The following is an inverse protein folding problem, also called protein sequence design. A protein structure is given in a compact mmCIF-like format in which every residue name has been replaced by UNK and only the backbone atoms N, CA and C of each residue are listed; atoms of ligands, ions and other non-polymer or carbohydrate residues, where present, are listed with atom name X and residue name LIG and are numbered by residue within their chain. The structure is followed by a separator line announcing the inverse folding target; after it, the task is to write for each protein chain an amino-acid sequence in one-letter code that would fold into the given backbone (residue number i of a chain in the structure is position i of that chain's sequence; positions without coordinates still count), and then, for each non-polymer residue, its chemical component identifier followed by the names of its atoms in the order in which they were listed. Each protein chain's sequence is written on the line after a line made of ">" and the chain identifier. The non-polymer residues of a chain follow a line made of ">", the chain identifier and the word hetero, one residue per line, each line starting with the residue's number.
data_IF_736504955453
#
_entry.id   IF_736504955453
#
_cell.length_a   1.000
_cell.length_b   1.000
_cell.length_c   1.000
_cell.angle_alpha   90.00
_cell.angle_beta   90.00
_cell.angle_gamma   90.00
#
_symmetry.space_group_name_H-M   'P 1'
#
loop_
_entity.id
_entity.type
_entity.pdbx_description
1 polymer ?
#
# COMPACT_ATOMS: atom_id res chain seq x y z
N UNK A 1 12.16 56.85 -30.70
CA UNK A 1 11.63 56.04 -32.04
C UNK A 1 10.92 54.32 -31.61
N UNK A 2 9.63 54.72 -32.23
CA UNK A 2 8.75 53.26 -32.13
C UNK A 2 7.78 52.81 -31.22
N UNK A 3 6.85 53.37 -31.50
CA UNK A 3 5.75 52.42 -30.97
C UNK A 3 5.74 51.29 -31.46
N UNK A 4 4.95 50.25 -30.85
CA UNK A 4 4.23 48.90 -31.38
C UNK A 4 3.16 48.50 -30.31
N UNK A 5 1.98 49.29 -30.32
CA UNK A 5 0.98 48.49 -29.25
C UNK A 5 0.10 48.03 -30.55
N UNK A 6 -0.21 46.56 -30.52
CA UNK A 6 -1.38 45.78 -31.32
C UNK A 6 -2.48 44.74 -29.78
N UNK A 7 -3.35 45.87 -29.02
CA UNK A 7 -4.57 45.14 -29.63
C UNK A 7 -4.59 44.09 -29.68
N UNK A 8 -5.74 43.21 -29.03
CA UNK A 8 -6.99 43.45 -28.20
C UNK A 8 -7.74 43.06 -29.20
N UNK A 9 -8.24 41.63 -29.10
CA UNK A 9 -10.17 41.27 -29.18
C UNK A 9 -10.38 40.14 -27.73
N UNK A 10 -11.14 40.87 -27.23
CA UNK A 10 -11.73 39.93 -26.33
C UNK A 10 -13.08 39.48 -27.63
N UNK A 11 -13.17 37.73 -26.45
CA UNK A 11 -14.82 37.43 -26.39
C UNK A 11 -14.84 36.19 -25.33
N UNK A 12 -15.83 36.52 -24.30
CA UNK A 12 -16.44 35.54 -23.44
C UNK A 12 -17.86 36.14 -24.11
N UNK A 13 -19.30 35.09 -22.95
CA UNK A 13 -18.89 34.06 -22.89
C UNK A 13 -20.61 33.37 -23.04
N UNK A 14 -20.23 31.37 -22.72
CA UNK A 14 -22.31 31.32 -22.90
C UNK A 14 -21.84 29.49 -23.52
N UNK A 15 -22.09 28.72 -22.72
CA UNK A 15 -23.31 27.56 -22.45
C UNK A 15 -23.35 26.64 -23.80
N UNK A 16 -24.71 26.01 -22.85
CA UNK A 16 -24.44 24.17 -23.34
C UNK A 16 -25.07 23.88 -24.61
N UNK A 17 -24.75 22.52 -24.97
CA UNK A 17 -24.90 22.00 -26.08
C UNK A 17 -25.88 20.47 -25.46
N UNK A 18 -27.49 20.44 -25.96
CA UNK A 18 -28.23 19.29 -25.44
C UNK A 18 -29.09 19.00 -26.19
N UNK A 19 -28.78 18.02 -26.85
CA UNK A 19 -30.16 16.71 -27.44
C UNK A 19 -29.99 16.89 -28.78
N UNK A 20 -30.66 16.05 -29.80
CA UNK A 20 -32.04 15.80 -29.79
C UNK A 20 -32.27 14.12 -29.53
N UNK A 21 -33.81 14.11 -28.74
CA UNK A 21 -34.43 12.87 -28.85
C UNK A 21 -35.29 12.75 -30.02
N UNK A 22 -36.18 11.43 -30.21
CA UNK A 22 -36.95 10.84 -30.41
C UNK A 22 -36.55 10.06 -32.39
N UNK A 23 -37.02 9.24 -32.84
CA UNK A 23 -38.25 7.88 -31.65
C UNK A 23 -38.61 7.15 -33.22
N UNK A 24 -38.70 5.36 -32.71
CA UNK A 24 -39.48 4.74 -33.17
C UNK A 24 -38.98 4.04 -34.54
N UNK A 25 -39.29 3.10 -35.56
CA UNK A 25 -40.13 2.05 -35.51
C UNK A 25 -39.89 0.86 -36.02
N UNK A 26 -39.86 -0.81 -35.05
CA UNK A 26 -40.56 -1.83 -35.66
C UNK A 26 -39.70 -3.20 -36.65
N UNK A 27 -39.42 -3.90 -35.88
CA UNK A 27 -39.70 -5.42 -36.21
C UNK A 27 -39.49 -5.96 -37.07
N UNK A 28 -38.96 -7.46 -37.16
CA UNK A 28 -39.66 -8.57 -36.82
C UNK A 28 -39.04 -10.09 -36.78
N UNK A 29 -39.71 -10.80 -35.90
CA UNK A 29 -39.35 -12.15 -36.16
C UNK A 29 -38.86 -13.07 -35.39
N UNK A 30 -38.97 -14.28 -34.53
CA UNK A 30 -40.21 -14.92 -33.87
C UNK A 30 -39.82 -15.13 -32.61
N UNK A 31 -40.74 -15.83 -31.46
CA UNK A 31 -40.65 -16.29 -30.29
C UNK A 31 -41.00 -17.83 -30.88
N UNK A 32 -39.35 -18.61 -30.05
CA UNK A 32 -39.49 -20.42 -29.37
C UNK A 32 -39.49 -20.37 -28.48
N UNK A 33 -40.57 -21.65 -28.37
CA UNK A 33 -41.48 -21.68 -26.88
C UNK A 33 -40.45 -22.46 -25.45
N UNK A 34 -40.87 -22.33 -24.54
CA UNK A 34 -40.47 -23.14 -23.56
C UNK A 34 -40.00 -24.89 -23.59
N UNK A 35 -39.15 -25.03 -23.24
CA UNK A 35 -38.53 -26.69 -22.71
C UNK A 35 -38.28 -26.58 -21.30
N UNK A 36 -38.61 -27.31 -20.74
CA UNK A 36 -38.03 -28.08 -19.59
C UNK A 36 -38.83 -27.68 -18.13
N UNK A 37 -40.15 -27.77 -18.16
CA UNK A 37 -40.51 -28.37 -16.38
C UNK A 37 -40.14 -29.44 -15.74
N UNK A 38 -39.51 -29.70 -14.56
CA UNK A 38 -39.17 -30.72 -13.51
C UNK A 38 -40.17 -31.52 -13.38
N UNK A 39 -39.98 -33.07 -13.54
CA UNK A 39 -40.99 -34.02 -13.46
C UNK A 39 -41.84 -34.58 -12.62
N UNK A 40 -42.03 -33.89 -12.26
CA UNK A 40 -43.34 -34.08 -10.64
C UNK A 40 -44.43 -33.54 -10.49
N UNK A 41 -44.67 -32.70 -12.13
CA UNK A 41 -45.90 -31.69 -12.31
C UNK A 41 -46.70 -33.01 -13.01
N UNK A 42 -46.96 -34.14 -13.18
CA UNK A 42 -47.47 -34.46 -13.76
C UNK A 42 -49.04 -36.01 -13.00
N UNK A 43 -49.30 -35.34 -11.57
CA UNK A 43 -49.84 -36.31 -10.87
C UNK A 43 -50.80 -35.89 -9.95
N UNK A 44 -51.64 -34.76 -10.22
CA UNK A 44 -52.49 -34.35 -9.95
C UNK A 44 -53.48 -33.17 -10.67
N UNK A 45 -54.05 -34.17 -11.81
CA UNK A 45 -55.39 -33.12 -12.35
C UNK A 45 -56.26 -34.05 -12.70
N UNK A 46 -56.60 -34.78 -12.01
CA UNK A 46 -58.31 -35.31 -12.55
C UNK A 46 -59.02 -35.93 -11.04
N UNK A 47 -60.11 -35.18 -10.49
CA UNK A 47 -60.54 -35.27 -9.95
C UNK A 47 -61.73 -34.28 -9.52
N UNK A 48 -62.75 -33.99 -10.22
CA UNK A 48 -63.93 -33.22 -10.07
C UNK A 48 -65.29 -33.74 -10.78
N UNK A 49 -66.43 -33.73 -9.78
CA UNK A 49 -67.95 -34.03 -11.23
C UNK A 49 -68.19 -35.57 -10.92
N UNK A 50 -69.60 -36.04 -10.97
CA UNK A 50 -70.13 -36.69 -9.92
C UNK A 50 -70.96 -37.91 -10.48
N UNK A 51 -71.20 -38.84 -9.65
CA UNK A 51 -71.89 -39.94 -9.06
C UNK A 51 -72.85 -40.63 -10.65
N UNK A 52 -72.64 -42.25 -10.62
CA UNK A 52 -73.69 -42.88 -11.04
C UNK A 52 -73.34 -44.57 -10.38
N UNK A 53 -74.66 -44.55 -9.59
CA UNK A 53 -74.25 -46.26 -8.72
C UNK A 53 -74.32 -47.63 -9.91
N UNK A 54 -73.62 -48.09 -9.40
CA UNK A 54 -74.29 -49.39 -10.29
C UNK A 54 -74.03 -50.66 -8.84
N UNK A 55 -74.63 -51.53 -8.56
CA UNK A 55 -74.55 -52.43 -7.17
C UNK A 55 -73.87 -53.57 -7.71
N UNK A 56 -72.81 -53.82 -7.47
CA UNK A 56 -72.62 -55.64 -7.11
C UNK A 56 -71.08 -55.16 -6.57
N UNK A 57 -70.27 -55.10 -5.92
CA UNK A 57 -69.03 -55.41 -4.89
C UNK A 57 -68.69 -55.06 -3.30
N UNK A 58 -68.11 -56.19 -2.72
CA UNK A 58 -68.47 -56.27 -1.41
C UNK A 58 -67.73 -55.18 -1.15
N UNK A 59 -68.10 -54.77 0.08
CA UNK A 59 -67.70 -54.11 1.67
C UNK A 59 -65.85 -54.44 1.71
N UNK A 60 -64.69 -53.48 1.50
CA UNK A 60 -63.73 -53.30 1.72
C UNK A 60 -63.91 -52.32 2.61
N UNK A 61 -63.51 -52.42 3.82
CA UNK A 61 -63.40 -51.28 5.43
C UNK A 61 -62.47 -50.38 5.23
N UNK A 62 -62.54 -49.49 4.65
CA UNK A 62 -61.66 -48.00 4.57
C UNK A 62 -60.94 -47.99 6.35
N UNK A 63 -59.84 -48.40 6.65
CA UNK A 63 -59.01 -48.41 7.78
C UNK A 63 -58.31 -46.93 7.75
N UNK A 64 -57.96 -46.31 6.78
CA UNK A 64 -57.08 -45.57 6.00
C UNK A 64 -57.15 -44.23 5.58
N UNK A 65 -59.10 -43.54 5.88
CA UNK A 65 -59.10 -42.20 5.73
C UNK A 65 -58.96 -41.47 7.18
N UNK A 66 -58.29 -41.59 8.03
CA UNK A 66 -58.05 -40.75 9.50
C UNK A 66 -56.90 -40.57 9.28
N UNK A 67 -55.64 -41.50 8.73
CA UNK A 67 -54.33 -41.30 8.60
C UNK A 67 -53.79 -39.66 7.11
N UNK A 68 -54.87 -40.63 5.86
CA UNK A 68 -54.27 -39.20 4.77
C UNK A 68 -54.79 -37.88 5.48
N UNK A 69 -56.09 -38.36 6.12
CA UNK A 69 -56.59 -36.67 6.33
C UNK A 69 -55.85 -36.04 7.57
N UNK A 70 -55.16 -36.51 8.28
CA UNK A 70 -54.36 -36.09 9.39
C UNK A 70 -53.11 -35.27 8.74
N UNK A 71 -52.56 -36.34 7.96
CA UNK A 71 -51.58 -35.92 7.26
C UNK A 71 -51.20 -34.76 6.03
N UNK A 72 -52.97 -34.89 5.70
CA UNK A 72 -53.25 -32.84 4.65
C UNK A 72 -53.79 -32.39 5.80
N UNK A 73 -54.14 -32.31 6.96
CA UNK A 73 -53.92 -31.28 7.81
C UNK A 73 -52.90 -30.59 8.41
N UNK A 74 -51.76 -31.37 8.22
CA UNK A 74 -50.66 -31.44 8.90
C UNK A 74 -50.09 -30.44 8.12
N UNK A 75 -49.87 -31.07 6.71
CA UNK A 75 -49.13 -30.15 5.04
C UNK A 75 -49.89 -28.66 5.39
N UNK A 76 -51.20 -28.95 5.55
CA UNK A 76 -51.78 -27.10 5.19
C UNK A 76 -51.79 -26.01 6.23
N UNK A 77 -51.74 -26.88 7.82
CA UNK A 77 -51.15 -26.08 8.54
C UNK A 77 -49.35 -25.76 8.92
N UNK A 78 -48.85 -26.61 8.37
CA UNK A 78 -47.56 -26.30 7.96
C UNK A 78 -47.14 -25.21 6.86
N UNK A 79 -47.88 -25.14 5.54
CA UNK A 79 -48.33 -24.09 4.53
C UNK A 79 -48.30 -22.65 5.55
N UNK A 80 -49.26 -22.41 6.05
CA UNK A 80 -50.02 -21.51 6.72
C UNK A 80 -48.75 -20.81 7.47
N UNK A 81 -47.97 -21.37 8.20
CA UNK A 81 -46.94 -20.89 8.97
C UNK A 81 -45.83 -20.36 8.44
N UNK A 82 -45.60 -20.87 6.98
CA UNK A 82 -44.48 -19.90 6.21
C UNK A 82 -45.04 -18.58 5.07
N UNK A 83 -46.06 -18.86 4.85
CA UNK A 83 -47.16 -17.77 4.16
C UNK A 83 -47.18 -16.58 4.99
N UNK A 84 -47.47 -16.80 6.07
CA UNK A 84 -47.50 -15.60 7.32
C UNK A 84 -46.37 -14.95 7.51
N UNK A 85 -45.19 -15.72 7.83
CA UNK A 85 -44.15 -14.66 8.05
C UNK A 85 -43.40 -14.33 6.70
N UNK A 86 -44.09 -14.83 5.23
CA UNK A 86 -43.38 -13.92 4.25
C UNK A 86 -44.33 -12.24 4.03
N UNK A 87 -45.31 -12.31 4.50
CA UNK A 87 -46.16 -11.14 4.59
C UNK A 87 -45.83 -9.86 5.47
N UNK A 88 -45.50 -10.76 6.88
CA UNK A 88 -44.86 -9.45 7.65
C UNK A 88 -43.32 -8.52 6.60
N UNK A 89 -42.44 -8.93 5.90
CA UNK A 89 -41.44 -8.77 5.26
C UNK A 89 -42.21 -7.80 4.05
N UNK A 90 -43.18 -8.19 3.36
CA UNK A 90 -43.55 -7.36 2.17
C UNK A 90 -43.28 -6.53 1.81
N UNK A 91 -43.43 -5.20 2.44
CA UNK A 91 -43.22 -4.03 2.41
C UNK A 91 -41.84 -3.35 2.96
N UNK A 92 -41.10 -4.51 3.77
CA UNK A 92 -39.76 -3.70 4.36
C UNK A 92 -38.59 -3.76 3.61
N UNK A 93 -38.20 -2.50 3.73
CA UNK A 93 -36.77 -2.35 2.64
C UNK A 93 -35.74 -1.84 3.57
N UNK A 94 -34.93 -3.31 3.57
CA UNK A 94 -33.47 -3.54 4.20
C UNK A 94 -32.60 -2.88 3.33
N UNK A 95 -31.16 -2.26 3.64
CA UNK A 95 -29.84 -1.44 2.82
C UNK A 95 -29.41 -2.36 2.41
N UNK A 96 -28.31 -2.02 1.52
CA UNK A 96 -27.20 -3.43 1.31
C UNK A 96 -26.90 -4.06 2.43
N UNK A 97 -26.94 -5.47 1.77
CA UNK A 97 -26.07 -6.50 2.57
C UNK A 97 -27.03 -6.83 3.93
N UNK A 98 -28.51 -6.46 3.64
CA UNK A 98 -29.30 -6.87 5.02
C UNK A 98 -30.71 -7.73 4.22
N UNK A 99 -31.13 -8.57 5.38
CA UNK A 99 -32.36 -9.21 4.77
C UNK A 99 -33.11 -8.99 5.48
N UNK A 100 -34.46 -9.11 5.30
CA UNK A 100 -35.61 -9.07 6.26
C UNK A 100 -35.84 -10.13 7.11
N UNK A 101 -35.99 -10.21 8.38
CA UNK A 101 -36.28 -11.43 9.01
C UNK A 101 -37.42 -11.49 10.02
N UNK A 102 -38.50 -12.15 10.34
CA UNK A 102 -39.35 -11.97 11.59
C UNK A 102 -39.25 -12.12 12.79
N UNK A 103 -38.92 -11.45 14.09
CA UNK A 103 -38.77 -12.17 15.16
C UNK A 103 -39.58 -12.76 15.58
N UNK A 104 -39.21 -13.50 16.54
CA UNK A 104 -40.31 -14.34 17.92
C UNK A 104 -41.73 -13.69 17.93
N UNK A 105 -41.69 -12.22 18.20
CA UNK A 105 -42.87 -11.23 18.03
C UNK A 105 -43.73 -10.93 17.35
N UNK A 106 -43.31 -11.58 15.66
CA UNK A 106 -44.25 -11.17 14.55
C UNK A 106 -43.84 -9.75 14.18
N UNK A 107 -42.60 -9.04 14.55
CA UNK A 107 -42.20 -7.80 14.03
C UNK A 107 -41.13 -8.07 12.89
N UNK A 108 -40.96 -7.21 12.01
CA UNK A 108 -39.74 -6.88 10.97
C UNK A 108 -38.64 -6.44 11.66
N UNK A 109 -37.61 -6.93 11.79
CA UNK A 109 -36.00 -6.97 11.39
C UNK A 109 -35.01 -6.87 10.50
N UNK A 110 -34.25 -6.06 10.30
CA UNK A 110 -33.21 -6.07 9.14
C UNK A 110 -31.92 -6.61 9.90
N UNK A 111 -31.63 -8.14 9.15
CA UNK A 111 -30.48 -8.58 10.00
C UNK A 111 -29.36 -8.68 8.54
N UNK A 112 -28.24 -9.06 8.81
CA UNK A 112 -26.82 -9.13 7.78
C UNK A 112 -27.80 -10.52 7.16
N UNK A 113 -27.24 -10.26 5.38
CA UNK A 113 -27.56 -11.59 4.43
C UNK A 113 -26.61 -12.68 5.60
N UNK A 114 -27.52 -14.04 5.56
CA UNK A 114 -25.91 -14.86 5.94
C UNK A 114 -25.15 -15.61 4.96
N UNK A 115 -25.86 -15.83 3.65
CA UNK A 115 -25.64 -16.43 2.63
C UNK A 115 -25.41 -15.39 1.69
N UNK A 116 -24.30 -15.19 0.53
CA UNK A 116 -24.35 -14.76 -0.79
C UNK A 116 -24.35 -15.48 -1.93
N UNK A 117 -25.26 -15.27 -2.94
CA UNK A 117 -24.90 -16.24 -4.13
C UNK A 117 -23.39 -16.11 -4.58
N UNK A 118 -23.16 -17.68 -4.82
CA UNK A 118 -21.85 -18.12 -5.40
C UNK A 118 -21.15 -17.61 -6.91
N UNK A 119 -21.77 -16.55 -7.43
CA UNK A 119 -20.99 -15.66 -8.88
C UNK A 119 -19.88 -15.05 -8.53
N UNK A 120 -19.36 -15.23 -9.40
CA UNK A 120 -17.75 -14.77 -9.42
C UNK A 120 -17.97 -13.51 -10.37
N UNK A 121 -18.29 -12.10 -9.50
CA UNK A 121 -18.31 -10.69 -10.37
C UNK A 121 -17.23 -9.93 -9.33
N UNK A 122 -15.71 -10.33 -9.04
CA UNK A 122 -15.27 -9.54 -8.12
C UNK A 122 -15.13 -8.28 -8.38
N UNK A 123 -15.17 -7.62 -6.64
CA UNK A 123 -15.48 -6.14 -6.58
C UNK A 123 -13.89 -5.65 -5.98
N UNK A 124 -13.38 -4.17 -5.94
CA UNK A 124 -12.54 -3.90 -4.92
C UNK A 124 -13.64 -2.87 -3.65
N UNK A 125 -13.14 -3.04 -2.46
CA UNK A 125 -14.09 -2.31 -1.85
C UNK A 125 -12.95 -1.44 -1.08
N UNK A 126 -13.52 0.06 -0.92
CA UNK A 126 -12.73 1.20 -0.40
C UNK A 126 -11.81 0.87 0.87
N UNK A 127 -11.80 0.08 1.64
CA UNK A 127 -10.84 -0.81 2.42
C UNK A 127 -9.60 -1.66 1.94
N UNK A 128 -9.63 -1.36 0.68
CA UNK A 128 -8.40 -2.55 -0.10
C UNK A 128 -8.51 -3.96 -0.48
N UNK A 129 -9.78 -4.72 0.05
CA UNK A 129 -9.58 -5.48 0.19
C UNK A 129 -10.84 -6.26 -0.98
N UNK A 130 -10.79 -7.47 -1.74
CA UNK A 130 -11.26 -7.89 -3.33
C UNK A 130 -12.49 -8.80 -2.79
N UNK A 131 -13.60 -8.46 -2.75
CA UNK A 131 -14.62 -9.36 -2.27
C UNK A 131 -15.05 -9.81 -3.98
N UNK A 132 -15.85 -11.36 -3.48
CA UNK A 132 -15.84 -11.91 -4.92
C UNK A 132 -17.46 -11.80 -5.70
N UNK A 133 -18.18 -11.00 -4.88
CA UNK A 133 -19.31 -9.83 -5.65
C UNK A 133 -19.69 -8.97 -4.64
N UNK A 134 -20.40 -8.53 -5.40
CA UNK A 134 -21.43 -6.92 -4.25
C UNK A 134 -21.83 -7.02 -3.03
N UNK A 135 -22.55 -9.03 -3.03
CA UNK A 135 -23.40 -8.81 -2.07
C UNK A 135 -22.23 -9.13 -0.61
N UNK A 136 -20.94 -10.06 -1.15
CA UNK A 136 -20.50 -10.38 0.08
C UNK A 136 -19.37 -8.93 0.44
N UNK A 137 -19.45 -7.83 -0.46
CA UNK A 137 -18.83 -7.04 0.02
C UNK A 137 -19.92 -6.27 1.10
N UNK A 138 -21.29 -5.77 0.92
CA UNK A 138 -21.89 -5.29 1.86
C UNK A 138 -22.32 -6.27 2.90
N UNK A 139 -22.57 -7.61 2.67
CA UNK A 139 -22.61 -8.36 3.89
C UNK A 139 -21.42 -8.57 4.85
N UNK A 140 -20.08 -8.15 4.19
CA UNK A 140 -19.16 -8.15 4.97
C UNK A 140 -19.34 -6.21 6.19
N UNK A 141 -19.60 -5.08 5.01
CA UNK A 141 -19.97 -4.01 5.69
C UNK A 141 -21.09 -4.04 6.95
N UNK A 142 -21.54 -5.30 6.77
CA UNK A 142 -22.98 -5.30 7.37
C UNK A 142 -22.31 -5.63 8.97
N UNK A 143 -21.52 -6.87 8.93
CA UNK A 143 -21.49 -7.91 10.08
C UNK A 143 -20.27 -7.09 10.64
N UNK A 144 -19.62 -6.19 9.96
CA UNK A 144 -18.67 -5.68 10.60
C UNK A 144 -18.80 -4.60 11.29
N UNK A 145 -20.06 -3.60 10.90
CA UNK A 145 -20.35 -2.71 10.99
C UNK A 145 -19.53 -1.45 10.68
N UNK A 146 -19.08 -1.61 9.59
CA UNK A 146 -18.04 -0.70 8.70
C UNK A 146 -18.51 -0.14 7.12
N UNK A 147 -18.61 0.97 7.23
CA UNK A 147 -18.84 1.42 5.85
C UNK A 147 -17.94 1.73 4.74
N UNK A 148 -18.16 0.23 3.91
CA UNK A 148 -17.50 0.00 2.88
C UNK A 148 -18.21 0.07 1.49
N UNK A 149 -17.66 0.76 0.57
CA UNK A 149 -18.14 1.21 -0.64
C UNK A 149 -17.06 0.11 -1.16
N UNK A 150 -18.22 0.33 -2.87
CA UNK A 150 -17.00 -0.30 -4.15
C UNK A 150 -16.40 0.93 -4.67
N UNK A 151 -15.00 0.67 -4.64
CA UNK A 151 -14.29 1.92 -5.30
C UNK A 151 -14.33 1.16 -6.67
N UNK A 152 -13.90 0.00 -7.09
CA UNK A 152 -13.74 -0.27 -8.66
C UNK A 152 -14.32 -1.44 -8.56
N UNK A 153 -14.56 -1.84 -10.27
CA UNK A 153 -15.16 -3.03 -10.48
C UNK A 153 -13.57 -3.98 -10.50
N UNK A 154 -13.86 -5.74 -10.18
CA UNK A 154 -12.63 -6.05 -10.33
C UNK A 154 -11.61 -6.30 -9.38
N UNK A 155 -10.59 -7.11 -8.99
CA UNK A 155 -10.08 -7.45 -7.77
C UNK A 155 -9.22 -6.03 -7.44
N UNK A 156 -9.11 -5.86 -6.38
CA UNK A 156 -8.25 -4.91 -5.90
C UNK A 156 -7.01 -5.20 -6.55
N UNK A 157 -6.39 -3.96 -7.19
CA UNK A 157 -4.68 -4.20 -7.59
C UNK A 157 -4.47 -4.33 -5.96
N UNK A 158 -3.07 -5.35 -5.97
CA UNK A 158 -2.56 -5.94 -4.85
C UNK A 158 -2.04 -4.60 -4.19
N UNK A 159 -2.18 -3.85 -3.21
CA UNK A 159 -1.23 -3.27 -2.37
C UNK A 159 -0.30 -4.43 -2.16
N UNK A 160 0.84 -4.56 -2.71
CA UNK A 160 1.93 -5.42 -2.99
C UNK A 160 2.55 -5.54 -1.20
N UNK A 161 1.97 -6.54 -0.29
CA UNK A 161 2.70 -6.45 1.00
C UNK A 161 4.25 -6.15 0.52
N UNK A 162 5.10 -5.20 0.68
CA UNK A 162 6.47 -5.28 0.58
C UNK A 162 6.98 -6.40 1.13
N UNK A 163 7.64 -7.27 -0.22
CA UNK A 163 8.45 -8.78 -0.10
C UNK A 163 7.92 -9.36 -1.86
N UNK A 164 8.69 -8.90 -2.72
CA UNK A 164 9.36 -9.97 -4.10
C UNK A 164 10.17 -8.54 -4.64
N UNK A 165 11.23 -8.34 -4.07
CA UNK A 165 12.33 -7.16 -4.83
C UNK A 165 11.84 -5.97 -4.36
N UNK A 166 12.01 -5.35 -2.90
CA UNK A 166 11.88 -4.08 -2.60
C UNK A 166 13.22 -3.59 -2.82
N UNK A 167 13.83 -2.44 -3.97
CA UNK A 167 14.55 -1.67 -3.88
C UNK A 167 15.30 -1.53 -2.90
N UNK A 168 17.16 -1.35 -2.12
CA UNK A 168 16.91 -0.72 -0.77
C UNK A 168 16.55 0.59 -1.18
N UNK A 169 16.39 1.57 0.69
CA UNK A 169 16.08 3.00 0.24
C UNK A 169 17.05 3.21 0.59
N UNK A 170 17.74 3.89 -0.70
CA UNK A 170 19.37 5.11 -0.56
C UNK A 170 18.97 6.09 -0.83
N UNK A 171 20.33 7.32 -0.90
CA UNK A 171 20.34 8.54 -0.67
C UNK A 171 21.07 8.69 -2.10
N UNK A 172 20.08 9.18 -3.21
CA UNK A 172 20.56 9.72 -4.56
C UNK A 172 21.55 10.44 -4.53
N UNK A 173 22.33 10.61 -5.99
CA UNK A 173 23.49 12.34 -5.86
C UNK A 173 21.91 13.45 -5.82
N UNK A 174 21.15 13.06 -6.75
CA UNK A 174 20.33 13.98 -6.78
C UNK A 174 19.60 14.48 -5.19
N UNK A 175 19.08 13.69 -4.36
CA UNK A 175 18.53 13.80 -3.29
C UNK A 175 19.60 14.73 -2.23
N UNK A 176 20.36 13.99 -1.79
CA UNK A 176 21.66 14.47 -1.20
C UNK A 176 22.10 15.99 -1.97
N UNK A 177 22.08 16.34 -3.09
CA UNK A 177 22.58 17.72 -3.35
C UNK A 177 21.15 18.95 -3.29
N UNK A 178 20.25 17.83 -3.22
CA UNK A 178 18.71 18.52 -2.95
C UNK A 178 18.31 19.01 -1.41
N UNK A 179 18.76 18.42 -0.93
CA UNK A 179 18.93 18.28 0.98
C UNK A 179 19.79 19.28 1.00
N UNK A 180 21.12 19.07 0.19
CA UNK A 180 22.27 20.10 0.88
C UNK A 180 21.77 21.76 0.42
N UNK A 181 21.31 21.61 -1.16
CA UNK A 181 20.34 23.03 -1.50
C UNK A 181 19.47 24.11 -0.37
N UNK A 182 18.38 23.10 0.18
CA UNK A 182 17.27 23.56 1.00
C UNK A 182 17.74 23.84 2.46
N UNK A 183 19.11 23.50 2.89
CA UNK A 183 19.43 23.76 3.87
C UNK A 183 20.44 25.49 3.32
N UNK A 184 21.06 25.32 2.92
CA UNK A 184 21.99 26.46 2.61
C UNK A 184 20.65 27.31 2.24
N UNK A 185 19.51 27.65 1.50
CA UNK A 185 18.22 28.38 1.27
C UNK A 185 17.94 28.94 2.77
N UNK A 186 17.82 27.79 3.56
CA UNK A 186 16.99 28.76 4.67
C UNK A 186 18.13 29.11 5.29
N UNK A 187 19.40 28.45 5.49
CA UNK A 187 20.44 29.79 6.50
C UNK A 187 20.79 30.92 5.65
N UNK A 188 20.57 30.97 4.13
CA UNK A 188 20.78 32.18 3.89
C UNK A 188 19.70 33.48 4.11
N UNK A 189 18.43 32.26 4.12
CA UNK A 189 17.15 33.27 4.76
C UNK A 189 17.20 34.14 6.09
N UNK A 190 18.27 33.19 6.65
CA UNK A 190 18.68 33.03 8.48
C UNK A 190 19.44 35.00 8.02
N UNK A 191 19.84 35.16 7.11
CA UNK A 191 21.22 36.46 7.04
C UNK A 191 20.56 37.93 7.59
N UNK A 192 20.70 38.13 8.54
CA UNK A 192 20.11 40.04 8.84
C UNK A 192 21.07 41.23 7.95
N UNK A 193 21.07 41.35 6.77
CA UNK A 193 21.84 42.34 6.45
C UNK A 193 22.01 43.76 7.18
N UNK A 194 23.39 44.19 7.02
CA UNK A 194 23.67 45.45 8.00
C UNK A 194 22.66 46.38 7.93
N UNK A 195 22.46 46.84 9.02
CA UNK A 195 21.43 48.13 9.18
C UNK A 195 22.27 49.10 9.39
N UNK A 196 21.44 50.18 8.95
CA UNK A 196 22.54 51.80 9.30
C UNK A 196 22.60 52.25 10.67
N UNK A 197 22.14 51.39 11.74
CA UNK A 197 22.43 51.20 13.14
C UNK A 197 22.98 50.17 14.10
N UNK A 198 23.12 48.72 13.10
CA UNK A 198 23.23 47.50 13.25
C UNK A 198 24.07 46.98 12.45
N UNK A 199 25.47 46.11 13.12
CA UNK A 199 25.71 45.17 12.35
C UNK A 199 25.18 43.85 12.26
N UNK A 200 24.81 43.76 10.63
CA UNK A 200 24.24 42.21 10.39
C UNK A 200 25.20 40.74 11.02
N UNK A 201 24.40 40.05 10.30
CA UNK A 201 25.29 38.65 10.31
C UNK A 201 26.21 38.70 9.17
N UNK A 202 26.80 37.69 9.11
CA UNK A 202 27.28 36.77 7.65
C UNK A 202 26.72 35.14 8.21
N UNK A 203 27.17 34.30 7.11
CA UNK A 203 26.64 33.24 6.70
C UNK A 203 27.12 32.13 7.97
N UNK A 204 28.69 32.63 8.12
CA UNK A 204 29.83 31.90 9.25
C UNK A 204 28.96 32.12 10.26
N UNK A 205 28.61 33.41 10.76
CA UNK A 205 28.23 33.63 12.30
C UNK A 205 26.92 33.04 12.26
N UNK A 206 25.72 32.42 11.18
CA UNK A 206 24.67 31.91 11.52
C UNK A 206 25.25 31.01 11.19
N UNK A 207 26.03 30.17 10.61
CA UNK A 207 26.12 28.66 10.80
C UNK A 207 26.93 27.99 11.60
N UNK A 208 27.84 29.22 12.90
CA UNK A 208 28.49 28.61 13.83
C UNK A 208 27.30 28.46 14.89
N UNK A 209 26.82 29.58 14.88
CA UNK A 209 25.75 29.68 15.95
C UNK A 209 25.01 28.12 16.03
N UNK A 210 24.15 27.18 14.97
CA UNK A 210 23.52 26.23 14.19
C UNK A 210 24.91 25.04 15.01
N UNK A 211 26.07 25.13 14.72
CA UNK A 211 26.74 24.81 14.67
C UNK A 211 26.97 23.94 16.20
N UNK A 212 27.14 24.87 16.98
CA UNK A 212 27.36 25.22 18.36
C UNK A 212 25.89 24.43 19.01
N UNK A 213 24.25 24.84 18.79
CA UNK A 213 23.66 24.33 19.13
C UNK A 213 23.15 22.80 19.83
N UNK A 214 23.77 22.46 18.11
CA UNK A 214 23.22 20.88 17.92
C UNK A 214 24.73 19.97 18.46
N UNK A 215 25.88 20.75 18.47
CA UNK A 215 27.02 19.88 18.93
C UNK A 215 26.65 19.78 20.35
N UNK A 216 27.19 18.51 21.06
CA UNK A 216 26.74 17.67 22.44
C UNK A 216 27.90 18.09 23.50
N UNK A 217 29.11 19.13 23.04
CA UNK A 217 29.98 19.55 23.67
C UNK A 217 31.22 19.09 23.17
N UNK A 218 31.22 18.23 22.19
CA UNK A 218 32.65 17.73 21.51
C UNK A 218 33.30 18.18 19.96
N UNK A 219 32.39 19.47 20.20
CA UNK A 219 32.77 20.14 18.99
C UNK A 219 33.50 19.73 17.62
N UNK A 220 32.26 18.78 17.50
CA UNK A 220 32.31 18.21 16.00
C UNK A 220 30.68 17.55 16.21
N UNK A 221 30.38 17.59 15.20
CA UNK A 221 29.17 17.37 14.79
C UNK A 221 28.96 15.68 14.05
N UNK A 222 28.30 15.02 14.51
CA UNK A 222 28.05 13.54 14.18
C UNK A 222 26.73 13.32 13.22
N UNK A 223 26.07 12.46 12.46
CA UNK A 223 24.69 11.93 11.96
C UNK A 223 24.50 12.52 12.96
N UNK A 224 23.59 11.89 13.70
CA UNK A 224 22.40 12.47 14.88
C UNK A 224 22.52 13.81 15.06
N UNK A 225 23.10 14.00 15.38
CA UNK A 225 23.55 16.31 15.61
C UNK A 225 22.59 16.60 14.27
N UNK A 226 23.84 16.34 13.35
CA UNK A 226 23.27 16.88 11.88
C UNK A 226 21.86 16.49 11.52
N UNK A 227 21.59 15.25 11.88
CA UNK A 227 20.22 15.19 11.54
C UNK A 227 19.08 15.79 12.41
N UNK A 228 19.01 16.00 13.67
CA UNK A 228 18.38 16.98 14.79
C UNK A 228 18.47 18.44 14.04
N UNK A 229 19.85 19.03 13.70
CA UNK A 229 19.56 20.09 12.59
C UNK A 229 18.96 20.26 11.72
N UNK A 230 18.74 19.29 10.63
CA UNK A 230 17.89 19.18 9.76
C UNK A 230 16.22 19.20 9.79
N UNK A 231 16.33 18.09 11.04
CA UNK A 231 14.45 18.18 11.49
C UNK A 231 13.93 19.04 11.92
N UNK A 232 14.68 20.06 12.74
CA UNK A 232 14.40 21.21 13.02
C UNK A 232 13.12 22.47 12.66
N UNK A 233 13.42 22.13 10.97
CA UNK A 233 12.58 22.98 9.94
C UNK A 233 11.82 21.62 9.02
N UNK A 234 11.30 20.88 9.50
CA UNK A 234 10.67 20.35 8.57
C UNK A 234 9.78 20.78 7.41
N UNK A 235 9.46 21.84 7.25
CA UNK A 235 8.83 22.76 6.39
C UNK A 235 9.50 22.87 5.60
N UNK A 236 10.69 23.56 5.82
CA UNK A 236 11.70 24.10 4.76
C UNK A 236 12.90 22.79 4.05
N UNK A 237 12.68 22.12 5.06
CA UNK A 237 14.20 20.68 4.29
C UNK A 237 13.37 19.54 4.37
N UNK A 238 11.94 19.52 3.53
CA UNK A 238 11.42 18.44 3.57
C UNK A 238 11.99 17.87 2.21
N UNK A 239 12.59 16.42 2.18
CA UNK A 239 12.31 15.53 1.15
C UNK A 239 11.65 14.65 1.50
N UNK A 240 10.06 14.17 0.61
CA UNK A 240 9.52 13.49 0.55
C UNK A 240 9.31 12.79 -1.26
N UNK A 241 10.07 11.43 -0.84
CA UNK A 241 10.40 10.96 -2.30
C UNK A 241 9.59 9.76 -2.01
N UNK A 242 9.37 9.22 -0.11
CA UNK A 242 8.67 8.17 0.07
C UNK A 242 7.11 8.12 0.34
N UNK A 243 6.24 7.41 0.09
CA UNK A 243 4.70 7.87 0.63
C UNK A 243 5.31 7.82 2.60
N UNK A 244 5.60 7.28 2.92
CA UNK A 244 5.56 6.45 3.86
C UNK A 244 6.54 7.66 5.13
N UNK A 245 6.69 8.10 6.21
CA UNK A 245 6.97 9.37 7.08
C UNK A 245 8.42 8.85 7.64
N UNK A 246 8.58 7.67 7.66
CA UNK A 246 9.59 6.75 8.35
C UNK A 246 10.80 6.46 7.49
N UNK A 247 10.11 6.09 6.10
CA UNK A 247 11.16 5.97 5.14
C UNK A 247 11.46 7.10 4.57
N UNK A 248 11.04 8.03 4.36
CA UNK A 248 11.65 9.54 4.59
C UNK A 248 12.87 10.10 5.50
N UNK A 249 12.79 9.49 6.51
CA UNK A 249 13.24 9.73 7.86
C UNK A 249 14.57 9.03 7.57
N UNK A 250 14.36 7.61 7.71
CA UNK A 250 15.91 6.47 6.76
C UNK A 250 16.40 7.75 5.63
N UNK A 251 15.91 7.96 5.12
CA UNK A 251 16.49 8.71 3.30
C UNK A 251 17.20 9.86 3.95
N UNK A 252 16.65 10.73 4.89
CA UNK A 252 17.73 11.89 5.61
C UNK A 252 18.40 11.62 6.18
N UNK A 253 18.33 10.51 7.24
CA UNK A 253 19.44 10.15 7.31
C UNK A 253 20.68 9.92 6.90
N UNK A 254 20.28 8.62 5.42
CA UNK A 254 20.94 8.31 4.72
C UNK A 254 22.27 9.37 3.88
N UNK A 255 21.12 10.49 3.70
CA UNK A 255 21.62 11.59 2.54
C UNK A 255 22.60 12.59 3.85
N UNK A 256 22.21 12.67 4.93
CA UNK A 256 23.18 13.31 6.13
C UNK A 256 24.41 12.54 5.72
N UNK A 257 24.58 11.37 5.78
CA UNK A 257 25.43 10.47 6.30
C UNK A 257 26.45 10.45 4.64
N UNK A 258 25.75 10.65 3.62
CA UNK A 258 26.74 11.07 2.63
C UNK A 258 26.98 12.50 2.72
N UNK A 259 26.93 13.45 2.80
CA UNK A 259 27.42 14.85 3.00
C UNK A 259 28.53 14.99 4.27
N UNK A 260 28.01 14.19 4.76
CA UNK A 260 29.70 13.97 6.10
C UNK A 260 30.51 13.30 5.60
N UNK A 261 30.38 12.15 4.77
CA UNK A 261 31.48 11.85 4.03
C UNK A 261 32.01 12.30 2.94
N UNK A 262 30.88 13.24 2.24
CA UNK A 262 31.86 13.96 1.44
C UNK A 262 32.60 15.31 2.07
N UNK A 263 32.75 15.41 3.07
CA UNK A 263 33.41 16.77 3.54
C UNK A 263 34.54 16.34 4.83
N UNK A 264 33.86 15.22 5.22
CA UNK A 264 34.91 14.83 6.59
C UNK A 264 36.54 15.04 5.64
N UNK A 265 36.92 15.38 5.90
CA UNK A 265 38.57 15.26 5.39
C UNK A 265 40.05 14.27 5.83
N UNK A 266 39.26 14.08 7.39
CA UNK A 266 40.21 13.11 8.46
C UNK A 266 39.47 11.86 8.41
N UNK A 267 38.35 11.85 7.69
CA UNK A 267 37.47 10.18 7.99
C UNK A 267 37.52 9.89 9.23
N UNK A 268 37.24 10.79 10.01
CA UNK A 268 36.66 10.37 11.77
C UNK A 268 35.08 10.32 11.61
N UNK A 269 34.14 10.49 10.50
CA UNK A 269 33.06 10.44 10.41
C UNK A 269 32.19 11.03 10.94
N UNK A 270 33.06 12.49 11.30
CA UNK A 270 32.36 14.01 12.17
C UNK A 270 33.29 14.61 11.37
N UNK A 271 31.90 16.02 11.54
CA UNK A 271 32.29 17.17 11.31
C UNK A 271 32.86 17.85 12.01
N UNK A 272 34.08 18.60 11.78
CA UNK A 272 34.84 19.90 12.73
C UNK A 272 33.64 21.17 11.74
N UNK A 273 33.69 22.02 12.80
CA UNK A 273 33.54 23.65 12.13
C UNK A 273 33.86 23.77 11.07
N UNK A 274 34.75 23.31 10.57
CA UNK A 274 35.91 24.00 9.15
C UNK A 274 34.96 22.83 8.18
N UNK A 275 34.77 21.72 8.23
CA UNK A 275 34.72 20.76 7.14
C UNK A 275 33.29 21.01 6.93
N UNK A 276 32.55 21.27 8.65
CA UNK A 276 30.61 21.79 8.68
C UNK A 276 30.28 23.15 7.67
N UNK A 277 31.73 23.65 7.45
CA UNK A 277 31.32 24.90 6.64
C UNK A 277 31.53 24.89 5.09
N UNK A 278 32.56 24.36 4.79
CA UNK A 278 33.00 23.52 3.67
C UNK A 278 31.83 23.08 3.11
N UNK A 279 31.15 21.90 3.63
CA UNK A 279 29.84 21.32 3.32
C UNK A 279 28.71 22.28 3.24
N UNK A 280 28.18 22.92 3.71
CA UNK A 280 27.36 23.79 3.50
C UNK A 280 27.75 25.42 2.85
N UNK A 281 28.86 25.07 2.08
CA UNK A 281 29.52 26.55 1.53
C UNK A 281 28.63 27.14 0.22
N UNK A 282 28.00 27.97 -0.10
CA UNK A 282 26.88 27.98 -1.34
C UNK A 282 27.64 27.71 -2.24
N UNK A 283 28.61 27.99 -2.89
CA UNK A 283 29.77 27.85 -4.14
C UNK A 283 30.48 26.61 -4.25
N UNK A 284 30.45 25.93 -2.87
CA UNK A 284 31.14 24.52 -3.29
C UNK A 284 29.92 23.56 -4.41
N UNK A 285 30.14 22.99 -4.92
CA UNK A 285 29.65 21.90 -5.77
C UNK A 285 30.16 20.62 -5.65
N UNK A 286 29.38 20.06 -4.68
CA UNK A 286 30.02 18.60 -4.50
C UNK A 286 30.62 17.75 -5.79
N UNK A 287 31.18 17.27 -5.82
CA UNK A 287 32.10 16.40 -6.70
C UNK A 287 30.82 14.79 -7.30
N UNK A 288 30.58 14.45 -8.66
CA UNK A 288 29.97 13.13 -8.39
C UNK A 288 31.12 12.27 -7.89
N UNK A 289 30.63 10.94 -7.32
CA UNK A 289 31.09 9.61 -7.46
C UNK A 289 30.17 8.54 -8.05
N UNK A 290 31.32 7.69 -8.51
CA UNK A 290 30.92 6.68 -9.37
C UNK A 290 31.14 5.12 -7.83
N UNK A 291 30.24 4.72 -8.73
CA UNK A 291 30.35 3.16 -7.76
C UNK A 291 31.40 2.25 -8.33
N UNK A 292 32.49 1.66 -7.87
CA UNK A 292 33.12 0.46 -8.64
C UNK A 292 32.48 -0.52 -8.46
N UNK A 293 32.74 -1.57 -9.42
CA UNK A 293 32.44 -3.19 -9.16
C UNK A 293 33.56 -3.85 -10.02
N UNK A 294 34.14 -5.09 -9.73
CA UNK A 294 34.97 -5.22 -10.11
C UNK A 294 36.28 -4.42 -10.81
N UNK A 295 36.32 -4.25 -12.92
CA UNK A 295 37.11 -3.36 -13.45
C UNK A 295 36.36 -2.49 -13.99
N UNK A 296 34.69 -1.98 -13.32
CA UNK A 296 33.89 -1.09 -14.41
C UNK A 296 33.49 -0.28 -12.98
N UNK A 297 33.31 1.37 -13.70
CA UNK A 297 32.56 2.48 -12.90
C UNK A 297 31.01 2.44 -12.94
N UNK A 298 30.39 2.43 -12.65
CA UNK A 298 28.63 2.67 -12.38
C UNK A 298 28.23 4.19 -12.00
N UNK A 299 27.58 4.57 -12.56
CA UNK A 299 26.51 5.68 -12.33
C UNK A 299 26.08 5.74 -11.33
N UNK A 300 25.51 6.87 -10.69
CA UNK A 300 24.35 6.78 -9.50
C UNK A 300 22.65 6.53 -9.97
N UNK A 301 22.00 5.22 -9.61
CA UNK A 301 21.34 4.96 -9.56
C UNK A 301 21.53 3.11 -10.40
N UNK A 302 22.69 2.86 -10.67
CA UNK A 302 22.97 1.61 -11.75
C UNK A 302 22.50 0.62 -10.66
N UNK A 303 21.69 -0.72 -11.02
CA UNK A 303 21.24 -1.42 -10.40
C UNK A 303 21.72 -2.72 -11.00
N UNK A 304 22.56 -3.66 -9.65
CA UNK A 304 23.03 -4.90 -9.89
C UNK A 304 22.39 -6.04 -9.43
N UNK A 305 22.46 -7.26 -8.87
CA UNK A 305 22.54 -8.54 -8.07
C UNK A 305 23.42 -9.29 -8.29
N UNK A 306 23.80 -9.39 -6.67
CA UNK A 306 24.47 -10.49 -5.79
C UNK A 306 23.53 -11.41 -5.51
N UNK A 307 23.71 -12.64 -6.05
CA UNK A 307 22.27 -13.76 -5.57
C UNK A 307 21.02 -13.65 -5.72
N UNK A 308 20.53 -13.45 -4.11
CA UNK A 308 19.19 -12.76 -4.30
C UNK A 308 19.03 -11.32 -4.07
N UNK A 309 20.49 -10.92 -3.94
CA UNK A 309 19.66 -9.44 -3.01
C UNK A 309 20.22 -8.42 -4.37
N UNK A 310 19.28 -7.52 -4.32
CA UNK A 310 19.69 -6.24 -5.19
C UNK A 310 20.09 -5.16 -4.73
N UNK A 311 20.98 -5.03 -5.26
CA UNK A 311 21.97 -3.64 -4.99
C UNK A 311 21.98 -2.74 -5.98
N UNK A 312 22.05 -1.42 -5.35
CA UNK A 312 21.86 0.06 -6.03
C UNK A 312 23.13 1.04 -6.09
N UNK A 313 23.97 0.97 -6.97
CA UNK A 313 24.80 2.50 -6.73
C UNK A 313 24.25 3.56 -6.40
N UNK A 314 24.66 4.21 -5.40
CA UNK A 314 24.10 5.57 -4.71
C UNK A 314 24.87 6.18 -3.69
N UNK A 315 25.34 7.47 -4.60
CA UNK A 315 26.08 9.01 -3.70
C UNK A 315 27.43 8.02 -4.17
N UNK A 316 28.35 7.09 -4.83
CA UNK A 316 29.43 6.37 -5.05
C UNK A 316 29.34 5.29 -4.12
N UNK A 317 28.27 4.85 -3.46
CA UNK A 317 28.66 3.63 -2.66
C UNK A 317 27.37 2.51 -3.24
N UNK A 318 27.84 1.12 -3.19
CA UNK A 318 27.07 0.00 -3.66
C UNK A 318 25.83 -0.38 -2.43
N UNK A 319 24.71 -0.34 -2.16
CA UNK A 319 23.70 -0.75 -0.97
C UNK A 319 22.55 -1.50 -1.42
N UNK A 320 22.80 -2.55 -0.96
CA UNK A 320 22.12 -3.62 -1.07
C UNK A 320 21.12 -4.72 -0.20
N UNK A 321 20.03 -5.02 -0.76
CA UNK A 321 18.92 -5.64 0.28
C UNK A 321 19.73 -6.80 1.12
N UNK A 322 19.84 -6.92 2.31
CA UNK A 322 19.81 -8.28 2.98
C UNK A 322 19.18 -9.09 3.74
N UNK A 323 18.80 -10.06 2.31
CA UNK A 323 17.68 -11.23 2.64
C UNK A 323 18.72 -12.11 2.52
N UNK A 324 18.42 -13.40 3.19
CA UNK A 324 18.91 -14.48 3.15
C UNK A 324 18.77 -15.42 1.52
N UNK A 325 19.13 -15.81 1.31
CA UNK A 325 18.63 -16.62 -0.54
C UNK A 325 18.70 -18.47 -0.07
N UNK A 326 17.60 -18.22 0.05
CA UNK A 326 17.16 -19.37 -0.03
C UNK A 326 17.08 -20.78 -1.16
N UNK A 327 18.03 -21.41 -1.28
CA UNK A 327 18.14 -22.45 -2.51
C UNK A 327 17.28 -23.28 -2.44
N UNK A 328 17.13 -23.20 -3.88
CA UNK A 328 16.10 -24.02 -4.53
C UNK A 328 17.36 -25.38 -5.23
N UNK A 329 17.25 -26.52 -3.99
CA UNK A 329 17.86 -28.24 -3.88
C UNK A 329 18.72 -28.09 -2.37
N UNK A 330 18.07 -28.72 -1.64
CA UNK A 330 18.25 -30.25 -1.39
C UNK A 330 17.37 -30.11 -0.02
N UNK A 331 16.85 -31.32 0.22
CA UNK A 331 16.22 -32.18 1.31
C UNK A 331 16.40 -32.21 1.98
N UNK A 332 16.80 -31.52 3.13
CA UNK A 332 16.73 -32.41 4.72
C UNK A 332 17.70 -31.26 5.91
N UNK A 333 17.12 -31.40 6.69
CA UNK A 333 16.87 -30.56 8.08
C UNK A 333 16.72 -29.02 8.19
N UNK A 334 15.66 -29.02 9.22
CA UNK A 334 15.23 -27.54 9.64
C UNK A 334 16.53 -27.00 10.47
N UNK A 335 16.78 -26.10 10.98
CA UNK A 335 17.69 -25.38 11.66
C UNK A 335 16.85 -25.04 12.29
N UNK A 336 17.66 -25.88 14.04
CA UNK A 336 17.77 -25.79 15.14
C UNK A 336 19.07 -26.36 15.81
N UNK A 337 20.43 -25.92 15.99
CA UNK A 337 21.08 -26.22 16.90
C UNK A 337 22.24 -25.17 17.03
N UNK A 338 22.79 -24.32 18.61
CA UNK A 338 23.15 -23.55 18.69
C UNK A 338 25.09 -23.85 18.38
N UNK A 339 25.65 -22.66 18.00
CA UNK A 339 26.70 -23.01 17.40
C UNK A 339 27.65 -23.13 18.38
N UNK A 340 28.62 -23.67 18.89
CA UNK A 340 29.36 -24.17 19.95
C UNK A 340 30.52 -22.85 20.19
N UNK A 341 30.65 -22.35 21.71
CA UNK A 341 31.41 -21.53 21.27
C UNK A 341 32.86 -21.88 20.96
N UNK A 342 33.37 -22.79 20.70
CA UNK A 342 34.50 -23.07 19.64
C UNK A 342 35.00 -22.77 18.52
N UNK A 343 33.56 -23.24 17.99
CA UNK A 343 33.19 -22.74 16.61
C UNK A 343 33.07 -21.06 16.37
N UNK A 344 32.57 -20.25 17.21
CA UNK A 344 32.36 -19.17 17.52
C UNK A 344 34.10 -18.39 17.62
N UNK A 345 34.83 -19.15 18.32
CA UNK A 345 36.21 -18.71 18.57
C UNK A 345 36.91 -18.52 17.22
N UNK A 346 36.58 -20.15 16.72
CA UNK A 346 37.40 -20.14 15.25
C UNK A 346 36.92 -19.57 14.13
N UNK A 347 36.07 -18.77 14.03
CA UNK A 347 35.54 -17.81 13.21
C UNK A 347 35.58 -16.68 13.34
N UNK A 348 35.98 -16.17 14.25
CA UNK A 348 36.34 -14.71 14.94
C UNK A 348 38.04 -14.78 14.73
N UNK A 349 38.72 -15.78 14.80
CA UNK A 349 40.20 -15.66 14.90
C UNK A 349 40.55 -15.74 13.23
N UNK A 350 39.22 -16.35 12.48
CA UNK A 350 39.69 -16.47 11.02
C UNK A 350 39.45 -14.86 10.42
N UNK A 351 38.25 -13.94 11.20
CA UNK A 351 38.14 -12.61 10.83
C UNK A 351 39.45 -11.80 11.37
N UNK A 352 40.07 -11.81 12.28
CA UNK A 352 41.11 -11.28 12.87
C UNK A 352 42.53 -11.43 12.17
N UNK A 353 42.66 -12.81 11.45
CA UNK A 353 43.54 -12.66 9.95
C UNK A 353 43.08 -12.01 9.43
N UNK A 354 42.47 -12.14 8.91
CA UNK A 354 41.77 -11.06 7.35
C UNK A 354 42.37 -9.97 7.92
N UNK A 355 41.62 -9.05 9.32
CA UNK A 355 42.16 -7.59 9.49
C UNK A 355 43.56 -7.29 9.51
N UNK A 356 44.47 -8.49 10.41
CA UNK A 356 45.62 -8.44 9.98
C UNK A 356 46.74 -8.35 8.96
N UNK A 357 45.93 -8.60 8.33
CA UNK A 357 46.38 -9.02 6.76
C UNK A 357 46.35 -8.06 5.67
N UNK A 358 45.13 -6.76 5.74
CA UNK A 358 44.93 -5.61 5.53
C UNK A 358 45.54 -4.88 6.31
N UNK A 359 46.13 -4.54 7.53
CA UNK A 359 46.73 -4.07 8.03
C UNK A 359 47.93 -3.58 7.70
N UNK A 360 48.63 -4.92 7.33
CA UNK A 360 50.29 -5.27 6.77
C UNK A 360 49.98 -4.78 5.79
N UNK A 361 49.35 -4.68 5.02
CA UNK A 361 49.33 -4.47 3.22
C UNK A 361 48.97 -2.32 3.58
N UNK A 362 49.06 -2.03 4.31
CA UNK A 362 48.67 -0.79 4.48
C UNK A 362 50.02 0.14 4.85
N UNK A 363 50.94 -0.41 4.81
CA UNK A 363 52.48 0.49 5.17
C UNK A 363 53.48 0.45 4.04
N UNK A 364 53.54 1.78 3.94
CA UNK A 364 54.36 2.36 2.75
C UNK A 364 55.67 1.96 2.79
N UNK A 365 56.45 1.92 1.78
CA UNK A 365 57.27 1.28 1.30
C UNK A 365 58.41 2.73 1.56
N UNK A 366 58.96 3.24 2.71
CA UNK A 366 60.09 4.09 2.88
C UNK A 366 61.34 3.16 2.25
N UNK A 367 61.77 3.35 1.25
CA UNK A 367 63.44 2.91 1.43
C UNK A 367 64.32 3.54 0.89
N UNK A 368 64.57 4.42 1.89
CA UNK A 368 66.54 5.39 1.49
C UNK A 368 66.79 5.47 0.31
N UNK A 369 66.98 6.62 -0.13
CA UNK A 369 68.40 7.19 -0.93
C UNK A 369 68.42 8.45 -0.83
#
# INVERSE_FOLDING_TARGET
>A
MGRRRVEQSFSSPGAPIRFPLEAEEKAKIPPSLPSAWPEWACLLALCSAPSARDPRRPRMIWKSLPVLALLAIAWVHAEEESKSKSKVCANVFCGAGRECAVTEKGEPTCLCIEQCKSHKRPVCGSNGKTYLNHCELHRDACLTGSKIQVDHDGHCKEKKPASASASPVVCYQSDRDELRRRIIQWLEAEIIPDGWFSKGNNYSEVLDKYFKSYDDGDSRLDSNEFLKFVEQNETAINITTYVNQETNKLLRGLCIDALIELSDENADWKLSFHEFLKCLNPSFNPPEKKCALEDENYEDGAETQVECNRCVCACGNWVCTAMTCEGKNQKGQQPNEDLTEEELARYVQELQKHQDTVQKNKKPSTKEI
#
